data_IF_165469479149
#
_entry.id   IF_165469479149
#
_cell.length_a   1.000
_cell.length_b   1.000
_cell.length_c   1.000
_cell.angle_alpha   90.00
_cell.angle_beta   90.00
_cell.angle_gamma   90.00
#
_symmetry.space_group_name_H-M   'P 1'
#
loop_
_entity.id
_entity.type
_entity.pdbx_description
1 polymer ?
#
# COMPACT_ATOMS: atom_id res chain seq x y z
N UNK A 1 -4.47 47.60 28.02
CA UNK A 1 -3.49 46.76 27.03
C UNK A 1 -4.05 45.98 25.80
N UNK A 2 -4.75 47.08 24.81
CA UNK A 2 -5.54 46.06 23.67
C UNK A 2 -4.66 46.41 22.29
N UNK A 3 -4.47 45.42 21.67
CA UNK A 3 -3.38 45.67 20.72
C UNK A 3 -4.53 45.36 19.49
N UNK A 4 -4.78 46.38 18.66
CA UNK A 4 -5.23 46.81 17.83
C UNK A 4 -4.94 45.53 16.48
N UNK A 5 -5.96 44.70 16.37
CA UNK A 5 -5.61 44.00 15.06
C UNK A 5 -6.32 43.66 13.49
N UNK A 6 -6.34 45.63 13.62
CA UNK A 6 -7.44 46.20 12.93
C UNK A 6 -6.07 46.74 11.57
N UNK A 7 -4.76 46.80 12.00
CA UNK A 7 -3.72 47.34 10.74
C UNK A 7 -3.20 46.06 10.36
N UNK A 8 -3.17 45.09 9.99
CA UNK A 8 -2.63 44.39 9.08
C UNK A 8 -2.61 44.65 7.87
N UNK A 9 -1.55 45.42 7.02
CA UNK A 9 -1.92 45.82 5.54
C UNK A 9 -2.03 44.74 4.84
N UNK A 10 -3.82 44.98 4.75
CA UNK A 10 -3.79 43.96 3.33
C UNK A 10 -2.76 43.33 1.98
N UNK A 11 -1.68 43.43 2.20
CA UNK A 11 -1.22 43.16 1.09
C UNK A 11 -2.10 42.69 -0.13
N UNK A 12 -2.04 43.25 -0.74
CA UNK A 12 -2.41 43.32 -2.21
C UNK A 12 -1.57 42.48 -3.28
N UNK A 13 -1.76 41.28 -2.67
CA UNK A 13 -0.86 40.09 -3.39
C UNK A 13 -1.85 40.02 -4.68
N UNK A 14 -0.91 40.87 -5.62
CA UNK A 14 -1.28 40.71 -7.34
C UNK A 14 -0.75 39.01 -7.24
N UNK A 15 -1.90 38.55 -7.80
CA UNK A 15 -1.78 37.36 -7.90
C UNK A 15 -1.40 37.27 -9.64
N UNK A 16 -0.55 36.69 -9.75
CA UNK A 16 0.23 36.52 -10.80
C UNK A 16 -1.07 35.96 -11.85
N UNK A 17 -1.30 36.56 -13.19
CA UNK A 17 -2.57 35.82 -13.90
C UNK A 17 -2.44 34.23 -14.30
N UNK A 18 -1.03 34.16 -14.53
CA UNK A 18 -0.94 32.83 -15.30
C UNK A 18 -0.84 31.75 -13.97
N UNK A 19 -0.66 32.44 -12.33
CA UNK A 19 -1.38 31.42 -11.84
C UNK A 19 -2.76 31.37 -11.55
N UNK A 20 -3.34 32.30 -11.58
CA UNK A 20 -5.04 32.53 -11.52
C UNK A 20 -5.50 31.57 -12.83
N UNK A 21 -4.84 31.95 -13.75
CA UNK A 21 -5.25 30.50 -14.62
C UNK A 21 -4.79 29.49 -14.75
N UNK A 22 -3.69 29.19 -14.18
CA UNK A 22 -3.72 27.36 -13.52
C UNK A 22 -4.36 26.89 -12.78
N UNK A 23 -4.89 27.85 -11.69
CA UNK A 23 -5.68 27.58 -10.21
C UNK A 23 -7.59 27.41 -11.29
N UNK A 24 -7.27 28.28 -11.75
CA UNK A 24 -8.84 28.21 -12.85
C UNK A 24 -9.33 26.69 -13.79
N UNK A 25 -7.92 26.51 -14.40
CA UNK A 25 -7.88 25.27 -14.79
C UNK A 25 -7.84 24.14 -13.83
N UNK A 26 -7.11 24.17 -13.12
CA UNK A 26 -7.43 23.12 -12.09
C UNK A 26 -8.49 23.06 -11.40
N UNK A 27 -9.26 23.69 -11.21
CA UNK A 27 -10.52 23.67 -10.19
C UNK A 27 -11.73 23.61 -11.14
N UNK A 28 -11.63 24.03 -12.47
CA UNK A 28 -12.94 23.69 -13.18
C UNK A 28 -13.32 23.26 -14.24
N UNK A 29 -11.89 22.30 -14.24
CA UNK A 29 -11.95 20.96 -15.51
C UNK A 29 -11.76 20.15 -14.81
N UNK A 30 -12.59 19.51 -13.66
CA UNK A 30 -12.85 17.98 -12.70
C UNK A 30 -12.29 16.76 -14.36
N UNK A 31 -12.14 17.15 -15.58
CA UNK A 31 -12.73 15.98 -16.62
C UNK A 31 -11.21 15.43 -16.99
N UNK A 32 -10.36 17.32 -16.93
CA UNK A 32 -8.72 16.76 -17.52
C UNK A 32 -8.14 16.43 -16.36
N UNK A 33 -8.76 16.32 -14.62
CA UNK A 33 -8.14 15.11 -13.86
C UNK A 33 -8.42 13.72 -13.93
N UNK A 34 -9.43 13.78 -14.55
CA UNK A 34 -9.76 12.08 -15.05
C UNK A 34 -8.57 11.17 -15.18
N UNK A 35 -8.24 10.07 -14.66
CA UNK A 35 -7.02 9.76 -14.90
C UNK A 35 -7.35 8.66 -16.22
N UNK A 36 -6.19 8.65 -17.07
CA UNK A 36 -6.15 7.98 -18.58
C UNK A 36 -6.67 6.87 -18.22
N UNK A 37 -6.86 5.87 -19.07
CA UNK A 37 -7.05 4.34 -18.47
C UNK A 37 -5.23 3.87 -18.73
N UNK A 38 -4.62 4.36 -19.61
CA UNK A 38 -2.76 4.02 -19.31
C UNK A 38 -2.46 4.21 -18.00
N UNK A 39 -3.20 5.63 -17.41
CA UNK A 39 -2.55 5.97 -16.18
C UNK A 39 -2.76 4.77 -15.12
N UNK A 40 -4.72 5.64 -15.51
CA UNK A 40 -4.80 3.76 -14.37
C UNK A 40 -4.42 2.54 -14.37
N UNK A 41 -4.25 2.04 -15.20
CA UNK A 41 -3.38 0.61 -15.56
C UNK A 41 -1.80 1.05 -14.83
N UNK A 42 -0.93 1.83 -15.22
CA UNK A 42 -0.10 1.99 -14.75
C UNK A 42 0.14 1.83 -13.44
N UNK A 43 -0.73 2.56 -12.47
CA UNK A 43 -0.97 2.57 -11.30
C UNK A 43 -1.54 1.46 -10.65
N UNK A 44 -2.26 0.66 -11.34
CA UNK A 44 -2.56 -0.99 -10.72
C UNK A 44 -1.60 -1.34 -10.63
N UNK A 45 -0.64 -1.57 -11.98
CA UNK A 45 0.34 -2.39 -11.98
C UNK A 45 1.52 -1.82 -10.76
N UNK A 46 1.57 -0.52 -10.82
CA UNK A 46 2.20 -0.39 -9.47
C UNK A 46 2.01 -0.74 -8.12
N UNK A 47 0.77 -0.58 -7.45
CA UNK A 47 0.38 -1.01 -6.26
C UNK A 47 0.29 -2.78 -6.40
N UNK A 48 0.46 -3.38 -7.30
CA UNK A 48 0.70 -4.79 -7.05
C UNK A 48 2.08 -5.20 -7.41
N UNK A 49 3.23 -4.57 -8.27
CA UNK A 49 4.66 -5.10 -8.36
C UNK A 49 4.92 -4.20 -6.73
N UNK A 50 4.43 -3.33 -6.48
CA UNK A 50 4.61 -2.72 -4.28
C UNK A 50 4.54 -3.61 -3.34
N UNK A 51 3.08 -4.69 -3.56
CA UNK A 51 2.44 -5.19 -2.68
C UNK A 51 3.66 -6.95 -2.65
N UNK A 52 3.87 -7.45 -3.68
CA UNK A 52 4.30 -8.35 -4.40
C UNK A 52 6.26 -8.23 -3.44
N UNK A 53 6.74 -7.07 -3.67
CA UNK A 53 7.93 -6.96 -3.39
C UNK A 53 7.71 -6.76 -1.71
N UNK A 54 6.83 -5.86 -1.26
CA UNK A 54 6.87 -6.07 0.02
C UNK A 54 6.35 -7.28 1.10
N UNK A 55 5.46 -7.99 0.24
CA UNK A 55 5.57 -9.31 0.69
C UNK A 55 6.71 -9.99 0.75
N UNK A 56 7.52 -10.16 -0.29
CA UNK A 56 8.40 -10.78 -0.29
C UNK A 56 10.02 -10.54 0.16
N UNK A 57 10.18 -8.95 0.71
CA UNK A 57 10.74 -8.79 1.80
C UNK A 57 10.71 -9.08 2.97
N UNK A 58 8.93 -8.80 3.49
CA UNK A 58 8.33 -9.32 4.71
C UNK A 58 8.93 -10.90 5.36
N UNK A 59 8.36 -11.77 4.13
CA UNK A 59 8.94 -12.95 3.99
C UNK A 59 10.23 -13.75 4.15
N UNK A 60 10.85 -12.91 3.58
CA UNK A 60 12.10 -13.99 2.86
C UNK A 60 13.35 -12.82 3.08
N UNK A 61 13.37 -11.60 3.15
CA UNK A 61 14.56 -11.39 3.59
C UNK A 61 15.31 -11.75 4.74
N UNK A 62 16.16 -11.26 4.72
CA UNK A 62 17.51 -11.35 6.32
C UNK A 62 17.43 -10.26 7.06
N UNK A 63 16.61 -10.74 7.46
CA UNK A 63 16.87 -9.27 9.09
C UNK A 63 17.63 -9.40 10.04
N UNK A 64 18.57 -10.48 10.15
CA UNK A 64 19.61 -10.63 11.80
C UNK A 64 19.10 -11.61 12.27
N UNK A 65 19.54 -12.22 13.49
CA UNK A 65 19.44 -12.94 14.48
C UNK A 65 18.17 -12.42 15.34
N UNK A 66 17.81 -11.56 15.36
CA UNK A 66 17.15 -10.61 16.41
C UNK A 66 15.55 -11.07 16.24
N UNK A 67 14.56 -10.87 17.01
CA UNK A 67 12.89 -11.07 16.86
C UNK A 67 13.19 -9.48 16.09
N UNK A 68 12.58 -9.76 14.57
CA UNK A 68 12.16 -8.92 14.06
C UNK A 68 10.98 -8.36 14.36
N UNK A 69 10.33 -7.72 14.01
CA UNK A 69 8.50 -7.10 13.80
C UNK A 69 7.74 -7.66 12.79
N UNK A 70 8.61 -8.92 12.15
CA UNK A 70 7.13 -9.40 11.19
C UNK A 70 7.79 -11.09 11.06
N UNK A 71 8.58 -11.37 12.52
CA UNK A 71 8.56 -12.66 12.99
C UNK A 71 7.48 -13.40 13.12
N UNK A 72 6.35 -12.38 13.47
CA UNK A 72 4.87 -13.02 13.49
C UNK A 72 3.75 -14.04 12.49
N UNK A 73 4.30 -12.89 11.55
CA UNK A 73 3.87 -12.60 10.27
C UNK A 73 4.33 -14.16 9.11
N UNK A 74 6.20 -14.47 9.67
CA UNK A 74 6.81 -15.24 8.75
C UNK A 74 6.19 -16.77 9.89
N UNK A 75 5.99 -16.69 10.85
CA UNK A 75 5.63 -17.86 11.67
C UNK A 75 4.57 -18.61 11.20
N UNK A 76 3.59 -17.51 10.94
CA UNK A 76 1.77 -17.43 10.66
C UNK A 76 2.24 -18.71 8.80
N UNK A 77 2.70 -17.56 8.35
CA UNK A 77 3.21 -17.86 7.05
C UNK A 77 4.01 -19.77 6.79
N UNK A 78 4.79 -20.02 7.65
CA UNK A 78 5.15 -21.64 7.81
C UNK A 78 4.79 -22.44 8.44
N UNK A 79 3.65 -22.32 9.23
CA UNK A 79 2.67 -22.72 9.85
C UNK A 79 1.42 -22.91 8.45
N UNK A 80 1.55 -21.95 8.32
CA UNK A 80 0.42 -22.09 6.66
C UNK A 80 0.75 -23.10 5.42
N UNK A 81 2.39 -22.84 4.91
CA UNK A 81 2.70 -23.41 4.38
C UNK A 81 3.19 -24.89 4.41
N UNK A 82 3.38 -25.28 6.26
CA UNK A 82 3.83 -26.81 6.21
C UNK A 82 2.44 -27.13 6.05
N UNK A 83 1.03 -26.87 6.68
CA UNK A 83 -0.29 -27.28 6.54
C UNK A 83 -0.89 -27.80 5.30
N UNK A 84 -0.18 -26.71 4.25
CA UNK A 84 -0.76 -27.07 3.14
C UNK A 84 -0.18 -28.17 1.67
N UNK A 85 1.39 -27.83 2.19
CA UNK A 85 2.22 -29.41 1.73
C UNK A 85 2.39 -30.53 2.40
N UNK A 86 2.01 -30.86 3.35
CA UNK A 86 1.71 -31.56 4.83
C UNK A 86 0.14 -31.88 4.53
N UNK A 87 -0.06 -33.81 4.59
CA UNK A 87 -1.08 -34.57 4.80
C UNK A 87 -2.11 -33.78 5.89
N UNK A 88 -3.56 -33.85 5.82
CA UNK A 88 -4.00 -32.97 6.85
C UNK A 88 -3.95 -35.12 7.81
N UNK A 89 -4.98 -34.39 9.10
CA UNK A 89 -4.75 -36.10 10.03
C UNK A 89 -5.80 -36.98 9.58
N UNK A 90 -7.11 -36.17 8.94
CA UNK A 90 -8.02 -37.32 8.06
C UNK A 90 -7.31 -37.74 6.77
N UNK A 91 -6.66 -37.50 6.17
CA UNK A 91 -5.87 -38.02 4.84
C UNK A 91 -4.72 -38.98 5.67
N UNK A 92 -4.04 -38.92 6.57
CA UNK A 92 -3.30 -39.47 7.26
C UNK A 92 -3.99 -40.91 7.96
N UNK A 93 -4.80 -40.80 8.31
CA UNK A 93 -6.00 -41.56 8.53
C UNK A 93 -6.90 -42.39 7.79
N UNK A 94 -7.18 -41.94 6.79
CA UNK A 94 -8.01 -42.84 5.25
C UNK A 94 -6.48 -43.09 4.29
N UNK A 95 -5.40 -42.71 4.59
CA UNK A 95 -4.02 -43.28 3.98
C UNK A 95 -3.28 -44.91 4.94
N UNK A 96 -3.54 -44.67 6.21
CA UNK A 96 -3.82 -46.05 7.14
C UNK A 96 -4.44 -46.78 6.93
N UNK A 97 -5.93 -46.34 6.72
CA UNK A 97 -6.90 -47.89 6.54
C UNK A 97 -6.52 -47.92 5.26
N UNK A 98 -6.45 -47.90 4.49
CA UNK A 98 -5.96 -48.32 2.88
C UNK A 98 -4.73 -49.30 3.04
N UNK A 99 -3.71 -49.12 4.61
CA UNK A 99 -2.12 -49.88 4.31
C UNK A 99 -1.23 -49.00 3.65
N UNK A 100 -1.30 -47.63 2.94
CA UNK A 100 -0.35 -47.40 1.94
C UNK A 100 0.67 -46.71 3.19
N UNK A 101 0.31 -46.15 4.56
CA UNK A 101 1.21 -45.81 5.83
C UNK A 101 2.03 -46.72 6.61
#
# INVERSE_FOLDING_TARGET
MNRRLDQLPLVDHKVDPRLEDRYRRRLHSPQSLAPNMRSRRIQIGAIGISAVLTTYIVLFADFGTEKHCFSPIRRWFNVKKHSFWSLSEREQNDLKEQGRL
#
